data_IF_452947684324
#
_entry.id   IF_452947684324
#
_cell.length_a   1.000
_cell.length_b   1.000
_cell.length_c   1.000
_cell.angle_alpha   90.00
_cell.angle_beta   90.00
_cell.angle_gamma   90.00
#
_symmetry.space_group_name_H-M   'P 1'
#
loop_
_entity.id
_entity.type
_entity.pdbx_description
1 polymer ?
#
# COMPACT_ATOMS: atom_id res chain seq x y z
N UNK A 1 -26.66 0.96 -12.51
CA UNK A 1 -26.58 1.99 -11.42
C UNK A 1 -27.74 2.88 -11.40
N UNK A 2 -28.40 2.85 -10.30
CA UNK A 2 -30.13 3.32 -10.40
C UNK A 2 -29.47 5.16 -10.66
N UNK A 3 -30.13 6.33 -11.48
CA UNK A 3 -30.11 7.69 -11.15
C UNK A 3 -29.50 8.57 -10.18
N UNK A 4 -29.92 7.36 -8.55
CA UNK A 4 -29.63 8.39 -7.72
C UNK A 4 -28.39 7.81 -7.16
N UNK A 5 -28.17 6.82 -7.03
CA UNK A 5 -26.62 6.25 -7.09
C UNK A 5 -25.69 7.19 -7.56
N UNK A 6 -25.53 7.37 -8.83
CA UNK A 6 -24.86 8.54 -10.08
C UNK A 6 -24.85 9.54 -9.55
N UNK A 7 -26.13 10.14 -9.48
CA UNK A 7 -26.09 11.28 -9.03
C UNK A 7 -24.94 11.73 -7.42
N UNK A 8 -25.56 11.11 -6.79
CA UNK A 8 -24.12 10.85 -5.00
C UNK A 8 -23.15 10.44 -6.03
N UNK A 9 -22.49 9.59 -6.82
CA UNK A 9 -21.40 9.17 -6.87
C UNK A 9 -20.74 10.28 -7.90
N UNK A 10 -21.52 11.46 -8.37
CA UNK A 10 -21.13 12.46 -9.06
C UNK A 10 -20.94 13.26 -8.22
N UNK A 11 -21.73 13.96 -7.61
CA UNK A 11 -21.13 14.82 -6.33
C UNK A 11 -20.19 14.47 -5.56
N UNK A 12 -19.95 13.02 -5.00
CA UNK A 12 -18.48 12.88 -4.57
C UNK A 12 -17.24 13.00 -5.03
N UNK A 13 -17.51 12.66 -6.85
CA UNK A 13 -16.30 13.10 -7.95
C UNK A 13 -16.44 14.15 -7.91
N UNK A 14 -17.08 15.73 -7.95
CA UNK A 14 -16.42 16.64 -8.11
C UNK A 14 -15.67 17.59 -6.95
N UNK A 15 -16.07 16.80 -5.89
CA UNK A 15 -15.78 17.22 -4.45
C UNK A 15 -14.68 16.85 -4.23
N UNK A 16 -14.32 15.71 -4.64
CA UNK A 16 -13.01 15.23 -4.96
C UNK A 16 -11.85 15.53 -5.85
N UNK A 17 -12.66 15.80 -6.83
CA UNK A 17 -11.59 16.35 -7.90
C UNK A 17 -11.27 18.21 -6.92
N UNK A 18 -12.35 19.39 -6.83
CA UNK A 18 -12.31 20.07 -5.88
C UNK A 18 -11.25 20.63 -4.86
N UNK A 19 -11.20 19.51 -3.90
CA UNK A 19 -10.86 19.31 -3.05
C UNK A 19 -9.06 19.05 -2.95
N UNK A 20 -8.73 17.95 -4.35
CA UNK A 20 -7.10 17.75 -4.75
C UNK A 20 -6.77 18.98 -5.13
N UNK A 21 -7.23 20.34 -5.41
CA UNK A 21 -6.85 21.29 -6.12
C UNK A 21 -7.32 21.42 -7.65
N UNK A 22 -8.04 20.59 -7.64
CA UNK A 22 -9.28 21.06 -8.96
C UNK A 22 -8.53 19.79 -10.59
N UNK A 23 -8.79 19.53 -11.37
CA UNK A 23 -8.75 18.59 -12.61
C UNK A 23 -6.90 18.59 -13.13
N UNK A 24 -6.35 19.63 -13.01
CA UNK A 24 -5.16 20.05 -13.49
C UNK A 24 -4.24 19.38 -12.30
N UNK A 25 -4.54 19.03 -11.47
CA UNK A 25 -3.77 18.51 -10.67
C UNK A 25 -3.89 17.16 -10.20
N UNK A 26 -4.54 16.36 -11.11
CA UNK A 26 -4.91 15.10 -11.06
C UNK A 26 -4.27 14.31 -12.12
N UNK A 27 -3.12 13.52 -11.86
CA UNK A 27 -2.39 13.04 -13.34
C UNK A 27 -2.81 11.76 -13.57
N UNK A 28 -3.48 10.78 -12.69
CA UNK A 28 -3.87 9.52 -12.62
C UNK A 28 -4.82 9.20 -11.51
N UNK A 29 -5.51 8.21 -12.00
CA UNK A 29 -6.82 7.64 -11.14
C UNK A 29 -6.24 5.97 -11.67
N UNK A 30 -6.30 5.49 -10.41
CA UNK A 30 -6.41 4.12 -10.41
C UNK A 30 -7.70 3.23 -8.80
N UNK A 31 -7.80 2.12 -9.32
CA UNK A 31 -8.67 1.78 -8.08
C UNK A 31 -8.02 -0.05 -7.65
N UNK A 32 -8.05 -0.08 -6.41
CA UNK A 32 -7.87 -1.91 -5.32
C UNK A 32 -9.27 -2.01 -5.07
N UNK A 33 -9.48 -3.23 -4.64
CA UNK A 33 -10.77 -3.76 -3.81
C UNK A 33 -11.31 -2.97 -3.02
N UNK A 34 -10.51 -1.94 -2.42
CA UNK A 34 -11.22 -1.03 -1.55
C UNK A 34 -10.75 0.60 -1.42
N UNK A 35 -9.93 0.75 -2.24
CA UNK A 35 -9.14 2.33 -1.89
C UNK A 35 -8.92 2.62 -3.83
N UNK A 36 -9.70 4.02 -3.86
CA UNK A 36 -9.26 4.96 -4.87
C UNK A 36 -7.69 5.30 -4.64
N UNK A 37 -7.30 6.09 -5.76
CA UNK A 37 -6.03 5.94 -5.83
C UNK A 37 -5.72 6.97 -6.55
N UNK A 38 -5.09 8.12 -6.25
CA UNK A 38 -5.18 9.63 -6.99
C UNK A 38 -3.48 9.69 -7.18
N UNK A 39 -2.53 9.88 -8.63
CA UNK A 39 -1.42 10.69 -8.56
C UNK A 39 -1.86 11.70 -8.59
N UNK A 40 -1.29 12.76 -8.01
CA UNK A 40 -1.45 14.69 -7.72
C UNK A 40 -0.33 14.72 -8.47
N UNK A 41 -0.18 16.64 -8.85
CA UNK A 41 0.40 16.94 -9.56
C UNK A 41 1.38 17.58 -8.24
N UNK A 42 0.42 17.99 -7.19
CA UNK A 42 1.15 18.56 -5.95
C UNK A 42 0.37 18.06 -5.04
N UNK A 43 0.64 17.52 -4.32
CA UNK A 43 0.00 16.49 -3.13
C UNK A 43 -0.28 17.93 -2.27
N UNK A 44 0.35 19.16 -1.90
CA UNK A 44 0.32 19.86 -0.63
C UNK A 44 -1.13 20.67 -1.35
N UNK A 45 -1.58 20.57 -2.28
CA UNK A 45 -2.77 21.11 -2.78
C UNK A 45 -3.87 20.32 -2.65
N UNK A 46 -3.84 19.05 -2.09
CA UNK A 46 -4.97 18.06 -1.77
C UNK A 46 -5.77 18.67 -0.15
N UNK A 47 -6.63 18.86 0.23
CA UNK A 47 -7.47 19.02 1.56
C UNK A 47 -7.73 17.50 1.99
N UNK A 48 -6.96 17.31 2.71
CA UNK A 48 -6.94 15.46 3.37
C UNK A 48 -7.89 15.59 4.02
N UNK A 49 -7.75 16.97 5.25
CA UNK A 49 -8.87 16.71 5.68
C UNK A 49 -10.42 16.95 5.79
N UNK A 50 -10.37 17.54 4.51
CA UNK A 50 -12.11 17.91 4.24
C UNK A 50 -12.46 16.68 2.74
N UNK A 51 -11.51 16.11 2.04
CA UNK A 51 -11.63 14.60 1.94
C UNK A 51 -12.45 13.77 2.49
N UNK A 52 -11.86 13.53 3.91
CA UNK A 52 -12.01 12.27 4.71
C UNK A 52 -13.56 13.07 5.13
N UNK A 53 -14.33 14.37 5.24
CA UNK A 53 -15.63 14.17 5.44
C UNK A 53 -16.77 14.44 4.08
N UNK A 54 -16.41 13.70 3.04
CA UNK A 54 -17.03 13.63 1.68
C UNK A 54 -17.82 12.09 1.66
N UNK A 55 -19.03 12.28 0.98
CA UNK A 55 -19.63 11.26 1.58
C UNK A 55 -18.67 10.06 1.45
N UNK A 56 -19.35 9.06 2.07
CA UNK A 56 -18.82 7.63 2.06
C UNK A 56 -17.60 7.51 1.95
N UNK A 57 -16.62 8.44 2.04
CA UNK A 57 -15.05 8.46 2.63
C UNK A 57 -14.78 7.51 3.59
N UNK A 58 -14.15 6.82 4.06
CA UNK A 58 -13.88 6.30 5.37
C UNK A 58 -12.08 6.28 5.94
N UNK A 59 -11.36 7.40 4.93
CA UNK A 59 -10.40 7.42 5.85
C UNK A 59 -9.71 7.97 4.02
N UNK A 60 -8.03 8.83 4.73
CA UNK A 60 -7.56 9.81 3.51
C UNK A 60 -6.52 8.91 4.12
N UNK A 61 -5.34 9.03 3.07
CA UNK A 61 -3.92 9.26 3.15
C UNK A 61 -3.03 9.32 1.91
N UNK A 62 -1.99 9.98 2.70
CA UNK A 62 -0.70 10.23 1.51
C UNK A 62 -0.12 9.11 1.78
N UNK A 63 0.63 8.13 0.69
CA UNK A 63 1.37 6.82 0.59
C UNK A 63 2.41 7.21 -0.65
N UNK A 64 3.30 7.78 -0.25
CA UNK A 64 4.42 8.15 -1.13
C UNK A 64 3.83 9.33 -1.72
N UNK A 65 3.77 9.24 -3.62
CA UNK A 65 3.25 10.45 -4.45
C UNK A 65 1.71 10.44 -4.98
N UNK A 66 1.40 8.98 -3.40
CA UNK A 66 -0.35 8.66 -4.37
C UNK A 66 -0.90 9.43 -3.10
N UNK A 67 -2.27 10.05 -3.33
CA UNK A 67 -3.36 10.00 -2.40
C UNK A 67 -4.12 9.25 -2.17
N UNK A 68 -4.43 8.24 -0.93
CA UNK A 68 -5.53 7.11 -1.20
C UNK A 68 -6.31 7.52 -0.40
N UNK A 69 -7.90 7.43 -1.07
CA UNK A 69 -9.12 7.61 -0.53
C UNK A 69 -9.80 5.67 0.03
N UNK A 70 -10.11 5.09 1.34
CA UNK A 70 -10.78 4.46 1.45
C UNK A 70 -12.47 4.64 1.33
N UNK A 71 -13.13 3.83 0.43
CA UNK A 71 -13.85 3.65 0.59
C UNK A 71 -15.24 1.98 1.04
N UNK A 72 -13.92 1.43 0.71
CA UNK A 72 -14.81 0.24 0.92
C UNK A 72 -14.86 -0.86 -0.48
N UNK A 73 -14.87 -2.16 -0.42
CA UNK A 73 -15.10 -3.24 -0.86
C UNK A 73 -16.94 -2.67 -1.73
N UNK A 74 -16.92 -2.82 -3.18
CA UNK A 74 -17.93 -2.42 -4.51
C UNK A 74 -17.98 -0.98 -4.55
N UNK A 75 -17.77 -0.05 -3.30
CA UNK A 75 -17.99 1.10 -3.89
C UNK A 75 -16.98 1.79 -4.53
N UNK A 76 -15.95 1.24 -4.27
CA UNK A 76 -14.35 2.05 -5.60
C UNK A 76 -14.87 1.96 -6.49
N UNK A 77 -15.14 1.12 -7.33
CA UNK A 77 -15.55 0.58 -8.64
C UNK A 77 -16.32 1.98 -8.94
N UNK A 78 -17.47 2.13 -8.50
CA UNK A 78 -18.57 2.88 -9.29
C UNK A 78 -17.93 4.30 -9.04
N UNK A 79 -17.66 4.53 -8.23
CA UNK A 79 -16.51 5.69 -7.41
C UNK A 79 -15.98 6.21 -8.52
N UNK A 80 -14.52 5.40 -8.75
CA UNK A 80 -13.83 5.14 -9.85
C UNK A 80 -14.01 5.60 -11.09
N UNK A 81 -15.09 4.71 -11.49
CA UNK A 81 -15.86 5.10 -12.66
C UNK A 81 -16.40 6.42 -13.20
N UNK A 82 -16.96 6.75 -12.47
CA UNK A 82 -17.81 7.97 -12.30
C UNK A 82 -16.60 9.35 -12.08
N UNK A 83 -15.14 9.05 -11.56
CA UNK A 83 -14.72 9.97 -11.21
C UNK A 83 -13.81 10.32 -12.85
N UNK A 84 -13.31 8.75 -13.40
CA UNK A 84 -12.96 8.65 -14.34
C UNK A 84 -13.61 9.37 -15.42
N UNK A 85 -15.12 9.25 -15.90
CA UNK A 85 -15.94 9.53 -16.70
C UNK A 85 -15.72 11.17 -16.35
N UNK A 86 -15.89 11.70 -15.87
CA UNK A 86 -15.99 13.32 -14.91
C UNK A 86 -14.24 14.06 -15.27
N UNK A 87 -13.18 13.57 -15.04
CA UNK A 87 -12.25 13.85 -15.37
C UNK A 87 -11.91 13.54 -16.92
N UNK A 88 -12.61 12.99 -17.72
CA UNK A 88 -12.09 12.50 -19.23
C UNK A 88 -11.17 11.52 -19.19
N UNK A 89 -10.94 10.80 -18.13
CA UNK A 89 -9.36 10.55 -18.11
C UNK A 89 -9.90 8.17 -17.86
N UNK A 90 -8.89 7.35 -18.90
CA UNK A 90 -9.39 6.01 -18.38
C UNK A 90 -8.44 5.94 -17.18
N UNK A 91 -9.44 4.85 -16.48
CA UNK A 91 -8.85 4.22 -15.02
C UNK A 91 -7.40 3.48 -15.58
N UNK A 92 -6.60 4.13 -14.70
CA UNK A 92 -5.12 3.60 -14.92
C UNK A 92 -4.92 1.86 -14.27
N UNK A 93 -4.27 1.35 -15.14
CA UNK A 93 -3.97 0.27 -14.19
C UNK A 93 -2.80 0.40 -13.08
N UNK A 94 -2.76 -0.25 -11.79
CA UNK A 94 -1.83 -0.06 -10.66
C UNK A 94 -0.44 0.13 -11.29
N UNK A 95 -0.02 0.13 -11.96
CA UNK A 95 1.40 -0.68 -12.88
C UNK A 95 1.72 0.83 -13.60
N UNK A 96 0.74 1.42 -14.68
CA UNK A 96 0.99 2.86 -14.89
C UNK A 96 0.80 3.77 -14.33
N UNK A 97 -0.06 3.29 -13.17
CA UNK A 97 -0.15 5.01 -12.21
C UNK A 97 1.36 5.01 -11.52
N UNK A 98 2.63 3.84 -10.89
CA UNK A 98 3.59 3.87 -10.43
C UNK A 98 4.39 4.02 -11.36
N UNK A 99 4.23 4.31 -12.70
CA UNK A 99 5.50 4.62 -13.75
C UNK A 99 5.42 6.10 -13.92
N UNK A 100 3.89 6.73 -14.04
CA UNK A 100 3.71 8.59 -14.26
C UNK A 100 4.25 8.82 -12.76
N UNK A 101 4.23 8.31 -11.92
CA UNK A 101 4.96 8.65 -10.46
C UNK A 101 6.53 8.75 -10.10
N UNK A 102 7.00 7.48 -10.86
CA UNK A 102 8.41 7.79 -10.57
C UNK A 102 8.88 8.44 -11.90
N UNK A 103 7.98 8.62 -12.81
CA UNK A 103 8.69 9.91 -14.02
C UNK A 103 9.51 10.94 -13.39
N UNK A 104 8.92 11.77 -12.05
CA UNK A 104 9.34 13.17 -11.66
C UNK A 104 10.33 12.80 -10.83
N UNK A 105 10.31 11.68 -10.23
CA UNK A 105 11.11 11.36 -9.09
C UNK A 105 12.76 12.14 -9.85
N UNK A 106 13.54 13.11 -8.61
CA UNK A 106 15.09 13.39 -9.19
C UNK A 106 15.93 11.87 -9.06
N UNK A 107 16.89 11.67 -10.18
CA UNK A 107 17.54 10.29 -10.21
C UNK A 107 18.05 9.59 -8.56
N UNK A 108 18.59 10.77 -7.50
CA UNK A 108 19.02 10.58 -6.42
C UNK A 108 17.77 9.95 -5.58
N UNK A 109 16.96 10.49 -5.85
CA UNK A 109 15.14 9.96 -5.05
C UNK A 109 15.03 8.77 -5.21
N UNK A 110 14.74 8.60 -6.83
CA UNK A 110 14.70 7.22 -7.47
C UNK A 110 15.27 6.26 -7.14
N UNK A 111 16.91 6.42 -6.83
CA UNK A 111 17.89 5.60 -5.93
C UNK A 111 17.46 4.80 -4.98
N UNK A 112 17.13 5.90 -3.74
CA UNK A 112 16.77 5.79 -2.59
C UNK A 112 15.81 4.96 -2.39
N UNK A 113 14.36 5.63 -3.12
CA UNK A 113 13.36 4.31 -3.54
C UNK A 113 13.57 3.22 -3.81
N UNK A 114 14.14 2.49 -4.64
CA UNK A 114 14.86 1.79 -4.83
C UNK A 114 15.02 0.78 -4.11
N UNK A 115 16.04 1.62 -2.97
CA UNK A 115 16.87 0.86 -2.17
C UNK A 115 15.58 0.07 -0.74
N UNK A 116 15.35 1.39 -0.55
CA UNK A 116 14.08 1.32 0.35
C UNK A 116 13.01 0.01 -0.16
N UNK A 117 12.76 -0.26 -1.45
CA UNK A 117 11.69 -1.00 -1.56
C UNK A 117 12.49 -2.59 -1.46
N UNK A 118 13.56 -2.41 -1.61
CA UNK A 118 14.16 -3.86 -1.53
C UNK A 118 14.27 -3.90 -0.25
N UNK A 119 14.22 -3.22 0.73
CA UNK A 119 14.44 -3.39 2.17
C UNK A 119 13.13 -3.82 2.81
N UNK A 120 12.27 -3.13 2.22
CA UNK A 120 10.72 -3.32 2.78
C UNK A 120 10.56 -5.11 2.29
N UNK A 121 10.72 -5.35 0.86
CA UNK A 121 9.98 -6.67 0.52
C UNK A 121 11.01 -8.01 1.38
N UNK A 122 12.61 -7.69 1.99
CA UNK A 122 13.57 -8.36 2.80
C UNK A 122 13.32 -8.81 3.93
N UNK A 123 12.46 -7.16 4.61
CA UNK A 123 12.51 -7.27 6.16
C UNK A 123 11.66 -8.16 6.73
N UNK A 124 10.54 -8.46 5.94
CA UNK A 124 9.67 -10.18 6.81
C UNK A 124 10.36 -11.09 6.97
N UNK A 125 11.57 -11.26 5.93
CA UNK A 125 12.05 -12.16 6.25
C UNK A 125 13.15 -12.44 7.39
N UNK A 126 13.86 -11.38 7.70
CA UNK A 126 14.75 -10.92 8.43
C UNK A 126 14.18 -10.90 9.54
N UNK A 127 12.67 -10.74 9.79
CA UNK A 127 12.06 -10.64 11.29
C UNK A 127 12.06 -12.07 11.56
N UNK A 128 11.59 -13.24 10.56
CA UNK A 128 10.70 -14.04 10.57
C UNK A 128 12.27 -14.74 11.36
N UNK A 129 13.60 -14.99 10.32
CA UNK A 129 14.74 -15.46 10.56
C UNK A 129 15.01 -15.08 11.89
N UNK A 130 15.14 -13.90 12.56
CA UNK A 130 15.49 -13.48 14.15
C UNK A 130 14.42 -14.36 14.81
N UNK A 131 13.50 -14.16 14.67
CA UNK A 131 12.47 -14.84 15.64
C UNK A 131 12.36 -16.33 16.01
N UNK A 132 12.66 -17.05 14.93
CA UNK A 132 12.87 -18.14 14.81
C UNK A 132 14.42 -18.68 15.33
N UNK A 133 15.15 -18.08 14.97
CA UNK A 133 16.99 -18.11 16.09
C UNK A 133 16.74 -18.21 17.63
N UNK A 134 15.95 -16.77 17.72
CA UNK A 134 15.82 -16.77 18.95
C UNK A 134 14.51 -17.76 19.62
N UNK A 135 13.86 -18.17 19.28
CA UNK A 135 12.89 -19.60 19.59
C UNK A 135 13.69 -20.49 19.77
N UNK A 136 14.75 -21.18 18.95
CA UNK A 136 15.34 -22.15 18.89
C UNK A 136 16.89 -22.29 20.12
N UNK A 137 16.80 -20.95 20.16
CA UNK A 137 18.08 -20.66 21.02
C UNK A 137 17.40 -20.63 22.79
N UNK A 138 16.14 -19.99 22.50
CA UNK A 138 15.43 -21.00 24.28
C UNK A 138 15.42 -22.04 24.56
N UNK A 139 14.66 -22.64 23.43
CA UNK A 139 14.70 -24.23 23.51
C UNK A 139 15.64 -25.10 23.69
N UNK A 140 16.86 -24.95 23.06
CA UNK A 140 18.25 -25.70 23.05
C UNK A 140 18.23 -25.48 24.96
N UNK A 141 17.96 -24.10 25.72
CA UNK A 141 18.58 -23.97 27.17
C UNK A 141 17.51 -24.86 27.95
N UNK A 142 17.19 -25.53 27.65
CA UNK A 142 15.91 -26.30 28.17
C UNK A 142 15.84 -27.50 28.13
N UNK A 143 16.23 -28.02 29.57
CA UNK A 143 16.73 -29.55 29.70
C UNK A 143 15.88 -30.74 29.58
N UNK A 144 14.79 -30.10 29.20
CA UNK A 144 13.50 -30.95 28.58
C UNK A 144 13.52 -31.50 27.22
N UNK A 145 13.81 -30.44 26.36
CA UNK A 145 14.37 -30.42 24.96
C UNK A 145 15.63 -31.39 24.88
N UNK A 146 17.08 -31.00 25.31
CA UNK A 146 17.79 -31.56 25.73
C UNK A 146 17.80 -32.94 25.55
N UNK A 147 16.98 -33.45 26.75
CA UNK A 147 16.80 -34.84 27.11
C UNK A 147 15.79 -35.53 25.91
N UNK A 148 15.39 -35.16 24.82
CA UNK A 148 14.67 -36.18 23.97
C UNK A 148 15.35 -35.56 22.71
N UNK A 149 15.89 -36.79 22.24
CA UNK A 149 16.72 -36.41 20.93
C UNK A 149 15.96 -36.14 19.53
N UNK A 150 14.26 -36.50 19.71
CA UNK A 150 13.06 -35.80 18.43
C UNK A 150 13.26 -34.38 18.58
N UNK A 151 13.20 -33.72 19.90
CA UNK A 151 12.94 -32.09 19.71
C UNK A 151 14.52 -31.50 20.03
N UNK A 152 15.74 -31.87 20.13
CA UNK A 152 16.53 -31.62 19.96
C UNK A 152 17.02 -31.45 18.73
N UNK A 153 16.80 -32.44 17.50
CA UNK A 153 16.95 -32.48 16.43
C UNK A 153 16.49 -31.87 15.73
N UNK A 154 14.75 -31.19 16.00
CA UNK A 154 13.88 -30.25 15.63
C UNK A 154 14.34 -28.95 15.90
N UNK A 155 15.16 -28.84 17.34
CA UNK A 155 15.84 -27.31 17.03
C UNK A 155 16.76 -27.15 16.39
N UNK A 156 17.39 -27.94 16.00
CA UNK A 156 19.16 -28.33 14.84
C UNK A 156 18.79 -27.63 13.95
N UNK A 157 17.78 -28.10 13.79
CA UNK A 157 16.94 -28.24 11.65
C UNK A 157 16.66 -26.74 12.03
N UNK A 158 15.56 -25.70 12.79
CA UNK A 158 15.26 -24.68 13.20
C UNK A 158 16.56 -23.91 13.20
N UNK A 159 17.48 -24.26 13.30
CA UNK A 159 18.70 -23.40 13.84
C UNK A 159 19.84 -23.14 12.01
N UNK A 160 19.87 -24.08 11.77
CA UNK A 160 20.52 -24.61 10.29
C UNK A 160 19.38 -24.09 9.11
N UNK A 161 18.27 -23.79 9.34
CA UNK A 161 17.10 -23.30 8.52
C UNK A 161 17.38 -21.88 8.88
N UNK A 162 17.82 -20.97 10.04
CA UNK A 162 17.73 -19.58 9.98
C UNK A 162 19.40 -19.14 9.73
N UNK A 163 19.72 -20.13 9.80
CA UNK A 163 21.08 -20.10 9.62
C UNK A 163 21.52 -19.34 8.02
N UNK A 164 20.76 -20.15 6.90
CA UNK A 164 20.72 -19.85 5.63
C UNK A 164 20.13 -18.85 5.66
N UNK A 165 18.99 -18.49 5.76
CA UNK A 165 18.28 -16.98 5.51
C UNK A 165 19.55 -16.22 5.77
N UNK A 166 20.42 -15.68 6.40
CA UNK A 166 20.94 -15.16 6.94
C UNK A 166 22.68 -15.44 6.08
N UNK A 167 22.62 -16.40 5.05
CA UNK A 167 24.23 -16.80 4.61
C UNK A 167 25.15 -17.09 5.11
N UNK A 168 24.94 -17.60 6.55
CA UNK A 168 25.96 -18.21 7.36
C UNK A 168 26.12 -19.58 7.75
#
# INVERSE_FOLDING_TARGET
>A
MDAEKRQRYEKIAEDIVRLCGGRSNILGIAHCATRLRLVLEDNDKADTKAIEEVDLAKGVFVAGDQLQIIFGAGLVNDVCQVLAEYLHMDSMSLGDLKTKANKRMNPLQRAVKALSDVFIEIMPGILAAALLTGLSSVLGNIEFVQNNDTLYGLSRLINISSGAIFGF
#
